data_IF_540624861465
#
_entry.id   IF_540624861465
#
_cell.length_a   1.000
_cell.length_b   1.000
_cell.length_c   1.000
_cell.angle_alpha   90.00
_cell.angle_beta   90.00
_cell.angle_gamma   90.00
#
_symmetry.space_group_name_H-M   'P 1'
#
loop_
_entity.id
_entity.type
_entity.pdbx_description
1 polymer ?
#
# COMPACT_ATOMS: atom_id res chain seq x y z
N UNK A 1 7.73 -19.45 2.09
CA UNK A 1 8.17 -19.61 3.22
C UNK A 1 7.99 -21.00 4.06
N UNK A 2 6.73 -21.65 3.93
CA UNK A 2 6.64 -22.76 4.15
C UNK A 2 7.65 -23.68 3.81
N UNK A 3 8.39 -23.70 2.82
CA UNK A 3 9.19 -24.68 2.05
C UNK A 3 11.04 -24.27 2.76
N UNK A 4 10.89 -22.72 4.11
CA UNK A 4 11.61 -22.86 4.10
C UNK A 4 12.18 -22.91 6.03
N UNK A 5 10.82 -23.90 6.61
CA UNK A 5 10.31 -23.91 7.79
C UNK A 5 9.53 -22.73 8.12
N UNK A 6 8.95 -21.85 7.95
CA UNK A 6 8.00 -20.82 8.35
C UNK A 6 7.00 -21.79 9.18
N UNK A 7 6.70 -21.13 10.85
CA UNK A 7 5.42 -22.51 10.89
C UNK A 7 3.68 -22.26 10.47
N UNK A 8 3.81 -21.15 9.39
CA UNK A 8 2.38 -20.88 8.80
C UNK A 8 2.50 -20.24 7.67
N UNK A 9 1.18 -20.08 6.85
CA UNK A 9 1.14 -19.46 5.73
C UNK A 9 1.31 -17.94 6.14
N UNK A 10 0.26 -16.92 5.19
CA UNK A 10 0.05 -15.86 4.85
C UNK A 10 -1.58 -15.85 5.20
N UNK A 11 -2.39 -15.09 6.37
CA UNK A 11 -3.42 -14.81 6.54
C UNK A 11 -4.07 -13.80 6.25
N UNK A 12 -4.23 -13.63 5.06
CA UNK A 12 -4.99 -12.30 4.30
C UNK A 12 -6.61 -12.31 4.22
N UNK A 13 -6.94 -11.02 4.18
CA UNK A 13 -8.43 -10.30 3.55
C UNK A 13 -8.01 -9.52 2.82
N UNK A 14 -9.14 -9.67 1.63
CA UNK A 14 -8.62 -8.21 0.23
C UNK A 14 -10.12 -7.69 0.56
N UNK A 15 -9.96 -6.32 0.99
CA UNK A 15 -11.06 -5.60 0.76
C UNK A 15 -11.26 -4.15 -1.02
N UNK A 16 -11.83 -4.35 -1.67
CA UNK A 16 -12.44 -3.73 -2.62
C UNK A 16 -14.06 -3.73 -2.88
N UNK A 17 -14.70 -2.83 -2.97
CA UNK A 17 -16.32 -2.50 -3.10
C UNK A 17 -15.95 -2.73 -4.58
N UNK A 18 -15.09 -2.15 -5.22
CA UNK A 18 -15.08 -2.11 -6.70
C UNK A 18 -15.97 -3.42 -7.67
N UNK A 19 -16.46 -3.55 -9.15
CA UNK A 19 -16.35 -4.66 -9.92
C UNK A 19 -16.06 -4.56 -10.69
N UNK A 20 -15.36 -5.24 -11.42
CA UNK A 20 -14.97 -5.39 -12.95
C UNK A 20 -15.10 -4.40 -14.35
N UNK A 21 -14.53 -3.09 -14.44
CA UNK A 21 -15.24 -2.76 -15.72
C UNK A 21 -14.09 -3.49 -16.77
N UNK A 22 -14.24 -2.51 -18.28
CA UNK A 22 -13.48 -3.47 -19.41
C UNK A 22 -12.19 -2.37 -19.15
N UNK A 23 -11.87 -1.46 -18.90
CA UNK A 23 -11.04 -0.46 -18.44
C UNK A 23 -9.94 -0.88 -17.41
N UNK A 24 -10.32 -2.11 -16.81
CA UNK A 24 -9.45 -3.49 -15.93
C UNK A 24 -8.38 -3.87 -16.54
N UNK A 25 -9.42 -4.48 -17.80
CA UNK A 25 -8.84 -5.68 -18.68
C UNK A 25 -7.93 -5.34 -19.17
N UNK A 26 -6.23 -6.12 -19.59
CA UNK A 26 -4.95 -5.73 -19.63
C UNK A 26 -4.52 -4.98 -18.75
N UNK A 27 -4.46 -4.14 -18.19
CA UNK A 27 -4.22 -2.96 -17.49
C UNK A 27 -4.08 -3.60 -15.78
N UNK A 28 -5.27 -4.76 -15.28
CA UNK A 28 -4.86 -5.07 -13.72
C UNK A 28 -4.92 -6.51 -14.49
N UNK A 29 -4.77 -7.55 -13.56
CA UNK A 29 -4.86 -8.89 -13.55
C UNK A 29 -6.36 -9.61 -13.34
N UNK A 30 -6.87 -8.72 -15.13
CA UNK A 30 -8.51 -9.61 -14.77
C UNK A 30 -8.79 -9.57 -16.60
N UNK A 31 -9.35 -10.64 -16.75
CA UNK A 31 -9.92 -10.96 -17.96
C UNK A 31 -11.24 -9.91 -18.60
N UNK A 32 -11.47 -10.73 -20.36
CA UNK A 32 -12.66 -10.31 -20.69
C UNK A 32 -14.00 -10.52 -19.86
N UNK A 33 -13.93 -11.71 -19.42
CA UNK A 33 -14.99 -12.88 -18.82
C UNK A 33 -15.51 -12.03 -17.15
N UNK A 34 -14.25 -11.43 -16.47
CA UNK A 34 -14.18 -11.10 -15.51
C UNK A 34 -14.95 -10.23 -15.24
N UNK A 35 -15.66 -9.50 -16.11
CA UNK A 35 -16.32 -8.15 -16.55
C UNK A 35 -17.42 -8.00 -15.51
N UNK A 36 -18.03 -7.02 -14.70
CA UNK A 36 -18.81 -7.03 -13.73
C UNK A 36 -19.09 -7.89 -12.64
N UNK A 37 -18.14 -8.59 -12.99
CA UNK A 37 -17.66 -9.21 -11.25
C UNK A 37 -16.61 -8.56 -10.11
N UNK A 38 -17.57 -8.81 -9.00
CA UNK A 38 -16.40 -7.90 -7.96
C UNK A 38 -15.11 -8.63 -7.79
N UNK A 39 -14.06 -7.32 -7.94
CA UNK A 39 -12.83 -7.56 -8.13
C UNK A 39 -12.20 -8.28 -6.62
N UNK A 40 -12.49 -8.03 -5.28
CA UNK A 40 -12.36 -8.99 -4.52
C UNK A 40 -11.99 -10.36 -4.30
N UNK A 41 -13.61 -10.72 -4.49
CA UNK A 41 -14.22 -12.09 -4.75
C UNK A 41 -13.37 -12.61 -5.55
N UNK A 42 -13.12 -12.04 -6.92
CA UNK A 42 -12.62 -12.80 -8.39
C UNK A 42 -11.23 -13.15 -7.45
N UNK A 43 -10.04 -12.35 -7.25
CA UNK A 43 -8.99 -12.18 -7.43
C UNK A 43 -8.74 -13.22 -6.01
N UNK A 44 -9.50 -13.10 -4.67
CA UNK A 44 -9.50 -14.23 -4.10
C UNK A 44 -9.80 -15.69 -4.15
N UNK A 45 -11.01 -15.30 -5.08
CA UNK A 45 -11.17 -17.21 -5.27
C UNK A 45 -10.18 -17.76 -6.37
N UNK A 46 -9.53 -16.78 -7.00
CA UNK A 46 -8.39 -17.24 -7.86
C UNK A 46 -7.47 -17.58 -7.42
N UNK A 47 -7.00 -17.15 -6.42
CA UNK A 47 -5.51 -17.22 -5.28
C UNK A 47 -5.91 -18.70 -4.57
N UNK A 48 -6.69 -18.68 -4.55
CA UNK A 48 -7.02 -19.89 -3.51
C UNK A 48 -7.33 -21.33 -4.23
N UNK A 49 -7.44 -21.21 -5.16
CA UNK A 49 -7.70 -22.09 -6.09
C UNK A 49 -6.43 -22.68 -7.08
N UNK A 50 -6.05 -21.50 -7.57
CA UNK A 50 -4.52 -21.73 -7.87
C UNK A 50 -3.51 -22.08 -6.91
N UNK A 51 -3.50 -21.54 -5.45
CA UNK A 51 -2.28 -21.84 -4.71
C UNK A 51 -2.63 -22.55 -3.49
N UNK A 52 -3.83 -22.77 -3.52
CA UNK A 52 -4.37 -23.10 -2.25
C UNK A 52 -4.33 -22.59 -1.02
N UNK A 53 -4.41 -21.24 -1.24
CA UNK A 53 -4.75 -20.90 -0.18
C UNK A 53 -5.87 -20.48 0.18
N UNK A 54 -6.07 -19.55 1.82
CA UNK A 54 -7.64 -19.56 1.94
C UNK A 54 -7.38 -18.02 2.72
N UNK A 55 -7.47 -16.85 1.74
CA UNK A 55 -7.72 -16.11 1.59
C UNK A 55 -9.26 -15.70 1.94
N UNK A 56 -9.47 -14.10 2.92
CA UNK A 56 -10.79 -13.93 2.63
C UNK A 56 -11.27 -12.63 1.68
N UNK A 57 -12.48 -13.06 1.50
CA UNK A 57 -12.79 -11.46 0.20
C UNK A 57 -13.74 -10.45 0.82
N UNK A 58 -13.92 -9.24 1.19
CA UNK A 58 -14.80 -8.27 1.55
C UNK A 58 -14.92 -7.47 0.12
N UNK A 59 -16.60 -7.29 0.26
CA UNK A 59 -16.79 -6.50 -0.97
C UNK A 59 -17.27 -5.30 -0.79
N UNK A 60 -16.89 -4.29 0.14
CA UNK A 60 -16.88 -2.96 0.54
C UNK A 60 -15.28 -2.21 1.33
N UNK A 61 -15.80 -0.91 1.26
CA UNK A 61 -14.89 0.02 1.27
C UNK A 61 -14.17 -0.33 3.07
N UNK A 62 -13.31 0.22 3.30
CA UNK A 62 -12.50 0.42 4.89
C UNK A 62 -13.13 1.96 4.83
N UNK A 63 -13.39 1.57 6.06
CA UNK A 63 -14.20 3.10 6.84
C UNK A 63 -13.22 3.45 7.82
N UNK A 64 -13.31 4.62 8.37
CA UNK A 64 -12.94 5.34 9.74
C UNK A 64 -13.39 4.69 11.19
N UNK A 65 -14.07 3.99 11.24
CA UNK A 65 -14.69 3.55 12.04
C UNK A 65 -14.49 1.97 11.97
N UNK A 66 -13.67 1.01 10.88
CA UNK A 66 -13.58 -0.03 11.50
C UNK A 66 -12.00 -0.41 12.42
N UNK A 67 -12.11 -1.34 12.53
CA UNK A 67 -10.67 -1.97 13.58
C UNK A 67 -10.19 -2.90 12.65
N UNK A 68 -8.88 -2.67 12.17
CA UNK A 68 -8.03 -3.10 11.72
C UNK A 68 -6.87 -3.85 12.52
N UNK A 69 -7.62 -5.55 12.95
CA UNK A 69 -6.46 -6.20 13.96
C UNK A 69 -5.76 -7.32 12.73
N UNK A 70 -4.71 -6.90 12.72
CA UNK A 70 -3.54 -7.75 11.92
C UNK A 70 -1.93 -7.26 12.39
N UNK A 71 -1.15 -7.38 11.52
CA UNK A 71 0.11 -7.27 11.50
C UNK A 71 0.63 -6.00 10.80
N UNK A 72 -0.03 -6.33 9.45
CA UNK A 72 0.39 -5.69 8.30
C UNK A 72 -0.77 -5.03 7.62
N UNK A 73 -0.66 -3.83 7.24
CA UNK A 73 -2.25 -3.78 5.79
C UNK A 73 -1.47 -3.18 4.67
N UNK A 74 -1.31 -3.14 3.58
CA UNK A 74 -1.21 -3.29 2.32
C UNK A 74 -1.60 -2.48 1.79
N UNK A 75 -1.69 -1.47 1.24
CA UNK A 75 -2.59 -0.01 1.22
C UNK A 75 -2.47 0.45 -0.77
N UNK A 76 -3.47 -0.01 -1.48
CA UNK A 76 -3.45 -0.12 -2.70
C UNK A 76 -4.56 0.56 -3.42
N UNK A 77 -4.45 1.87 -2.33
CA UNK A 77 -5.93 2.58 -2.53
C UNK A 77 -5.09 3.72 -3.82
N UNK A 78 -6.50 4.22 -4.53
CA UNK A 78 -6.06 5.39 -5.10
C UNK A 78 -5.89 6.83 -4.70
N UNK A 79 -7.05 6.85 -3.49
CA UNK A 79 -7.35 8.26 -2.74
C UNK A 79 -6.58 8.34 -1.40
N UNK A 80 -7.02 9.50 -1.11
CA UNK A 80 -6.35 10.12 -0.10
C UNK A 80 -7.08 9.95 1.13
N UNK A 81 -8.34 10.17 0.56
CA UNK A 81 -9.44 9.26 1.29
C UNK A 81 -9.70 8.21 2.12
N UNK A 82 -9.18 7.41 1.12
CA UNK A 82 -8.81 5.60 1.77
C UNK A 82 -7.86 5.57 2.55
N UNK A 83 -6.71 5.92 1.98
CA UNK A 83 -5.54 6.20 2.82
C UNK A 83 -5.80 6.59 4.32
N UNK A 84 -6.64 7.74 4.19
CA UNK A 84 -6.57 7.98 5.85
C UNK A 84 -7.84 7.07 6.51
N UNK A 85 -8.18 6.95 6.04
CA UNK A 85 -9.89 5.62 6.01
C UNK A 85 -8.55 4.47 7.24
N UNK A 86 -7.87 3.93 6.15
CA UNK A 86 -6.97 2.60 6.63
C UNK A 86 -5.99 2.96 7.74
N UNK A 87 -5.79 4.72 7.87
CA UNK A 87 -4.61 4.50 9.48
C UNK A 87 -5.45 4.85 9.89
N UNK A 88 -6.92 5.27 9.81
CA UNK A 88 -7.56 5.51 11.18
C UNK A 88 -7.94 4.35 11.67
N UNK A 89 -8.77 2.97 11.09
CA UNK A 89 -8.53 2.21 11.02
C UNK A 89 -7.91 1.17 11.63
N UNK A 90 -6.76 0.93 11.70
CA UNK A 90 -5.28 0.60 11.90
C UNK A 90 -4.90 1.49 13.26
N UNK A 91 -5.39 2.31 13.35
CA UNK A 91 -5.26 3.09 14.98
C UNK A 91 -5.98 2.70 15.69
N UNK A 92 -7.37 2.33 15.27
CA UNK A 92 -8.47 1.68 16.51
C UNK A 92 -7.83 0.38 16.84
N UNK A 93 -7.58 -0.82 15.62
CA UNK A 93 -7.25 -1.83 15.94
C UNK A 93 -5.96 -2.15 16.50
N UNK A 94 -4.82 -3.24 16.08
CA UNK A 94 -3.43 -3.40 16.40
C UNK A 94 -2.72 -2.29 16.48
N UNK A 95 -2.68 -1.66 15.12
CA UNK A 95 -1.77 -0.82 14.91
C UNK A 95 -0.46 -0.99 14.26
N UNK A 96 -0.22 -2.42 13.23
CA UNK A 96 1.28 -2.79 13.21
C UNK A 96 1.54 -2.23 11.92
N UNK A 97 2.31 -2.17 11.00
CA UNK A 97 2.81 -2.43 9.73
C UNK A 97 1.59 -1.98 8.79
N UNK A 98 1.97 -0.89 7.74
CA UNK A 98 1.11 -0.15 6.81
C UNK A 98 2.43 0.03 5.80
N UNK A 99 2.30 -0.62 4.73
CA UNK A 99 2.73 -0.70 3.23
C UNK A 99 1.83 0.32 2.37
N UNK A 100 1.72 1.64 2.59
CA UNK A 100 1.63 2.35 1.01
C UNK A 100 2.16 2.31 -0.10
N UNK A 101 1.04 1.88 -1.10
CA UNK A 101 1.64 1.24 -2.76
C UNK A 101 0.72 2.67 -3.08
N UNK A 102 1.32 3.57 -3.67
CA UNK A 102 0.92 4.65 -4.36
C UNK A 102 1.71 5.22 -5.61
N UNK A 103 0.73 5.48 -6.68
CA UNK A 103 2.00 5.84 -8.31
C UNK A 103 0.26 6.91 -8.88
N UNK A 104 1.33 7.60 -9.54
CA UNK A 104 0.68 8.66 -10.86
C UNK A 104 0.64 8.22 -11.94
N UNK A 105 1.34 8.53 -12.80
CA UNK A 105 1.17 8.15 -14.33
C UNK A 105 2.27 7.07 -14.44
N UNK A 106 3.38 7.86 -14.07
CA UNK A 106 4.77 6.98 -14.83
C UNK A 106 6.11 7.03 -13.32
N UNK A 107 5.63 7.22 -11.87
CA UNK A 107 6.08 7.38 -11.03
C UNK A 107 5.38 7.15 -9.54
N UNK A 108 6.36 6.63 -8.59
CA UNK A 108 5.18 6.22 -7.29
C UNK A 108 6.26 5.83 -6.13
N UNK A 109 5.65 5.69 -5.32
CA UNK A 109 6.07 5.06 -4.27
C UNK A 109 5.74 3.77 -3.14
N UNK A 110 6.51 3.03 -2.46
CA UNK A 110 6.60 2.21 -2.00
C UNK A 110 6.79 2.56 -0.56
N UNK A 111 6.11 2.81 0.84
CA UNK A 111 6.82 3.08 1.92
C UNK A 111 5.91 1.83 2.87
N UNK A 112 6.73 1.72 4.02
CA UNK A 112 6.31 0.70 5.00
C UNK A 112 6.62 1.25 6.44
N UNK A 113 5.75 1.35 6.82
CA UNK A 113 5.73 2.51 8.82
C UNK A 113 4.91 1.79 9.44
N UNK A 114 5.18 2.15 10.85
CA UNK A 114 4.43 1.40 11.82
C UNK A 114 2.97 2.48 12.38
N UNK A 115 2.10 2.12 12.48
CA UNK A 115 1.32 3.07 13.26
C UNK A 115 0.93 3.38 14.45
N UNK A 116 1.17 2.52 15.14
CA UNK A 116 1.34 2.65 16.65
C UNK A 116 2.60 2.44 17.17
N UNK A 117 2.77 3.41 18.39
CA UNK A 117 3.92 3.73 19.38
C UNK A 117 4.90 4.68 19.41
N UNK A 118 5.75 5.09 20.18
CA UNK A 118 6.36 6.39 20.36
C UNK A 118 7.13 6.74 19.37
N UNK A 119 6.96 7.87 18.64
CA UNK A 119 7.36 8.17 17.69
C UNK A 119 8.59 8.25 17.58
N UNK A 120 9.58 8.50 18.83
CA UNK A 120 10.78 8.48 18.70
C UNK A 120 11.59 6.54 18.39
N UNK A 121 10.48 5.72 18.38
CA UNK A 121 10.94 4.37 18.29
C UNK A 121 10.47 3.67 17.01
N UNK A 122 9.34 4.36 16.63
CA UNK A 122 8.74 3.76 15.41
C UNK A 122 9.05 4.21 13.73
N UNK A 123 8.93 3.65 12.75
CA UNK A 123 8.72 3.55 11.51
C UNK A 123 7.98 4.25 10.85
N UNK A 124 8.30 5.93 10.66
CA UNK A 124 7.75 6.57 10.24
C UNK A 124 6.73 6.11 8.76
N UNK A 125 5.56 6.16 8.69
CA UNK A 125 4.93 5.75 7.81
C UNK A 125 4.07 7.16 6.58
N UNK A 126 3.84 6.44 5.62
CA UNK A 126 3.82 7.04 4.17
C UNK A 126 2.85 8.61 4.95
N UNK A 127 2.05 8.77 5.28
CA UNK A 127 0.99 10.07 6.06
C UNK A 127 1.70 10.85 7.33
N UNK A 128 3.11 10.32 8.16
CA UNK A 128 3.90 10.93 8.35
C UNK A 128 4.65 11.89 7.86
N UNK A 129 5.48 11.46 6.89
CA UNK A 129 6.59 11.82 5.51
C UNK A 129 5.85 12.36 4.41
N UNK A 130 4.57 12.24 4.31
CA UNK A 130 3.67 13.06 3.11
C UNK A 130 2.37 13.40 3.62
N UNK A 131 2.03 14.01 4.80
CA UNK A 131 0.82 14.54 5.37
C UNK A 131 -0.20 14.99 4.16
N UNK A 132 0.14 15.69 3.66
CA UNK A 132 -0.71 15.85 1.83
C UNK A 132 -1.65 14.89 1.71
N UNK A 133 -0.94 13.61 1.35
CA UNK A 133 -1.72 12.18 1.09
C UNK A 133 -2.58 11.72 2.02
N UNK A 134 -2.66 12.56 3.34
CA UNK A 134 -4.45 12.12 3.97
C UNK A 134 -5.12 13.27 4.16
N UNK A 135 -4.89 14.17 2.78
CA UNK A 135 -6.35 15.41 3.04
C UNK A 135 -6.73 15.27 1.82
N UNK A 136 -8.22 14.62 2.38
CA UNK A 136 -9.22 14.21 1.28
C UNK A 136 -9.52 15.85 0.08
N UNK A 137 -9.05 16.63 0.78
CA UNK A 137 -9.50 18.24 0.00
C UNK A 137 -8.56 18.04 -1.48
N UNK A 138 -7.54 17.45 -0.93
CA UNK A 138 -6.46 17.14 -2.62
C UNK A 138 -6.79 15.88 -3.24
N UNK A 139 -8.23 15.18 -2.96
CA UNK A 139 -8.56 14.13 -3.73
C UNK A 139 -9.07 15.19 -5.24
N UNK A 140 -8.85 14.62 -6.28
CA UNK A 140 -9.44 15.47 -7.44
C UNK A 140 -10.81 14.76 -7.76
N UNK A 141 -11.47 15.71 -7.93
CA UNK A 141 -12.69 14.81 -8.84
C UNK A 141 -12.43 14.47 -9.80
N UNK A 142 -12.26 13.33 -10.18
CA UNK A 142 -12.33 12.29 -11.60
C UNK A 142 -13.24 12.71 -12.48
N UNK A 143 -13.76 13.69 -12.75
CA UNK A 143 -14.25 14.53 -13.94
C UNK A 143 -14.35 14.60 -15.27
N UNK A 144 -13.43 13.38 -15.78
CA UNK A 144 -13.11 12.27 -17.02
C UNK A 144 -13.67 11.45 -16.69
N UNK A 145 -15.00 10.85 -17.13
CA UNK A 145 -15.12 9.03 -17.93
C UNK A 145 -13.92 8.66 -18.75
N UNK A 146 -13.22 7.89 -18.15
CA UNK A 146 -12.23 7.04 -18.86
C UNK A 146 -13.05 6.31 -19.87
N UNK A 147 -13.50 7.28 -21.45
CA UNK A 147 -14.63 6.02 -21.89
C UNK A 147 -13.76 5.29 -22.84
N UNK A 148 -12.91 5.07 -22.87
CA UNK A 148 -11.98 4.08 -23.79
C UNK A 148 -10.45 3.46 -23.37
N UNK A 149 -10.47 2.44 -23.15
CA UNK A 149 -9.27 1.93 -22.28
C UNK A 149 -7.74 2.91 -23.18
N UNK A 150 -8.11 2.92 -24.45
CA UNK A 150 -6.47 4.32 -24.46
C UNK A 150 -6.85 5.17 -23.76
N UNK A 151 -8.00 5.99 -23.09
CA UNK A 151 -7.81 6.69 -22.38
C UNK A 151 -7.21 6.55 -20.95
N UNK A 152 -7.65 5.37 -20.70
CA UNK A 152 -7.07 4.78 -19.31
C UNK A 152 -5.35 4.83 -19.47
N UNK A 153 -5.27 3.90 -20.63
CA UNK A 153 -3.65 3.73 -20.93
C UNK A 153 -3.06 4.67 -20.89
N UNK A 154 -3.71 6.03 -21.45
CA UNK A 154 -2.74 7.39 -21.60
C UNK A 154 -2.80 7.94 -20.07
N UNK A 155 -3.72 8.39 -19.31
CA UNK A 155 -3.77 8.77 -17.99
C UNK A 155 -2.67 8.09 -16.74
N UNK A 156 -2.65 6.81 -16.83
CA UNK A 156 -1.48 5.99 -15.88
C UNK A 156 -0.93 5.02 -16.81
N UNK A 157 0.33 4.59 -17.19
CA UNK A 157 1.47 4.16 -17.97
C UNK A 157 0.71 2.71 -17.42
N UNK A 158 0.76 1.64 -18.40
CA UNK A 158 0.19 0.09 -18.47
C UNK A 158 1.11 -0.63 -17.26
N UNK A 159 1.85 0.15 -17.42
CA UNK A 159 2.94 -0.96 -16.32
C UNK A 159 3.61 -0.39 -14.99
N UNK A 160 3.17 0.83 -14.21
CA UNK A 160 3.64 1.37 -13.01
C UNK A 160 2.86 0.98 -11.89
N UNK A 161 1.65 0.40 -12.26
CA UNK A 161 1.03 -0.58 -11.14
C UNK A 161 1.84 -1.88 -11.27
N UNK A 162 2.78 -2.11 -11.71
CA UNK A 162 3.63 -3.70 -11.70
C UNK A 162 4.86 -3.53 -11.12
N UNK A 163 5.15 -2.07 -11.61
CA UNK A 163 6.55 -1.65 -11.30
C UNK A 163 6.32 -1.17 -9.67
N UNK A 164 5.22 -0.50 -9.11
CA UNK A 164 4.94 -0.60 -7.66
C UNK A 164 4.52 -1.95 -6.69
N UNK A 165 3.74 -2.72 -7.72
CA UNK A 165 3.56 -4.20 -6.85
C UNK A 165 5.11 -4.77 -7.23
N UNK A 166 5.74 -5.28 -7.87
CA UNK A 166 7.28 -5.46 -7.68
C UNK A 166 8.10 -5.12 -6.60
N UNK A 167 7.78 -3.62 -6.47
CA UNK A 167 8.93 -3.25 -5.46
C UNK A 167 8.22 -3.53 -4.11
N UNK A 168 6.77 -3.19 -4.01
CA UNK A 168 6.03 -3.82 -2.63
C UNK A 168 6.52 -5.31 -2.47
N UNK A 169 6.77 -5.95 -3.73
CA UNK A 169 6.80 -7.20 -3.02
C UNK A 169 8.06 -7.58 -2.72
N UNK A 170 9.26 -7.01 -3.45
CA UNK A 170 10.49 -7.28 -3.18
C UNK A 170 10.72 -7.02 -1.83
N UNK A 171 10.03 -5.80 -1.06
CA UNK A 171 9.94 -5.04 0.16
C UNK A 171 9.79 -6.52 1.34
N UNK A 172 8.59 -7.15 0.89
CA UNK A 172 7.60 -8.15 1.83
C UNK A 172 8.61 -9.03 1.70
N UNK A 173 8.88 -9.90 0.59
CA UNK A 173 10.09 -10.87 0.13
C UNK A 173 11.04 -10.87 1.21
N UNK A 174 11.99 -9.59 1.21
CA UNK A 174 13.08 -9.80 2.05
C UNK A 174 12.75 -9.65 3.67
N UNK A 175 11.26 -8.85 3.97
CA UNK A 175 11.15 -9.01 5.84
C UNK A 175 10.83 -10.23 5.93
N UNK A 176 9.86 -10.93 4.77
CA UNK A 176 9.96 -12.23 5.89
C UNK A 176 10.72 -13.45 5.60
N UNK A 177 11.97 -12.63 4.43
CA UNK A 177 12.84 -13.94 4.58
C UNK A 177 14.35 -13.65 5.21
N UNK A 178 14.68 -12.24 5.89
CA UNK A 178 15.59 -11.87 6.56
C UNK A 178 15.37 -11.19 8.37
N UNK A 179 13.72 -11.40 7.94
CA UNK A 179 13.36 -10.44 9.43
C UNK A 179 13.94 -8.91 9.81
N UNK A 180 14.64 -8.45 8.65
CA UNK A 180 14.84 -7.48 8.53
C UNK A 180 14.90 -6.59 7.36
N UNK A 181 14.80 -5.18 7.05
CA UNK A 181 15.19 -4.31 5.61
C UNK A 181 16.06 -3.26 5.70
N UNK A 182 16.65 -3.23 4.43
CA UNK A 182 17.83 -2.15 4.69
C UNK A 182 17.32 -0.90 4.54
N UNK A 183 16.08 -0.59 3.76
CA UNK A 183 15.58 0.73 3.85
C UNK A 183 13.69 0.64 4.06
N UNK A 184 13.43 1.56 4.34
CA UNK A 184 11.78 1.67 4.67
C UNK A 184 10.70 2.17 3.71
N UNK A 185 11.53 2.45 2.42
CA UNK A 185 10.72 2.50 0.86
C UNK A 185 11.27 2.56 -0.21
N UNK A 186 11.02 2.74 -1.61
CA UNK A 186 11.02 3.52 -2.50
C UNK A 186 10.25 4.34 -3.29
N UNK A 187 11.26 5.05 -4.22
CA UNK A 187 10.25 6.24 -4.88
C UNK A 187 10.50 5.29 -6.60
N UNK A 188 9.87 5.39 -7.11
CA UNK A 188 9.79 4.76 -8.41
C UNK A 188 9.95 5.89 -9.89
N UNK A 189 10.43 6.02 -10.56
CA UNK A 189 10.18 7.25 -11.34
C UNK A 189 10.54 6.19 -13.13
N UNK A 190 9.23 6.11 -13.47
CA UNK A 190 9.59 4.89 -14.91
C UNK A 190 10.16 5.99 -15.85
N UNK A 191 10.04 7.59 -16.00
CA UNK A 191 10.78 7.96 -16.93
C UNK A 191 12.19 8.40 -17.28
N UNK A 192 12.61 8.58 -15.88
CA UNK A 192 14.10 8.50 -15.47
C UNK A 192 15.01 7.25 -15.72
N UNK A 193 13.62 5.95 -14.99
CA UNK A 193 14.20 4.30 -15.03
C UNK A 193 15.25 4.71 -13.78
N UNK A 194 14.55 5.61 -12.42
CA UNK A 194 15.26 5.39 -10.97
C UNK A 194 14.29 4.63 -10.36
N UNK A 195 14.78 4.15 -9.05
CA UNK A 195 14.28 3.43 -8.31
C UNK A 195 15.35 4.24 -7.24
N UNK A 196 14.28 4.93 -6.11
CA UNK A 196 15.49 5.88 -5.03
C UNK A 196 14.98 5.33 -3.87
N UNK A 197 15.80 4.59 -2.84
CA UNK A 197 15.13 4.15 -1.69
C UNK A 197 14.93 5.21 -0.73
N UNK A 198 14.36 5.03 -0.01
CA UNK A 198 14.37 5.69 1.27
C UNK A 198 14.94 5.15 2.25
N UNK A 199 16.10 5.90 2.90
CA UNK A 199 16.82 4.82 4.21
C UNK A 199 16.39 5.13 5.73
N UNK A 200 16.27 4.15 6.41
CA UNK A 200 15.76 4.11 8.14
C UNK A 200 16.81 5.24 8.52
N UNK A 201 16.76 6.27 8.26
CA UNK A 201 17.69 7.40 9.22
C UNK A 201 17.01 8.83 9.26
N UNK A 202 16.89 8.69 10.52
CA UNK A 202 16.11 10.18 11.11
C UNK A 202 17.00 11.70 10.27
N UNK A 203 17.71 11.48 9.55
CA UNK A 203 18.52 12.68 8.94
C UNK A 203 17.62 12.72 7.30
N UNK A 204 17.68 11.43 6.75
CA UNK A 204 16.78 11.30 5.48
C UNK A 204 15.10 11.82 5.71
N UNK A 205 14.68 11.19 7.21
CA UNK A 205 13.21 12.14 7.44
C UNK A 205 12.93 13.08 7.55
N UNK A 206 14.11 13.84 8.22
CA UNK A 206 14.17 15.82 8.50
C UNK A 206 14.07 15.62 7.25
N UNK A 207 14.44 15.66 5.81
CA UNK A 207 13.77 15.79 4.88
C UNK A 207 12.53 16.12 4.47
N UNK A 208 11.94 15.09 4.79
CA UNK A 208 10.10 15.40 4.82
C UNK A 208 9.24 15.75 5.79
N UNK A 209 10.38 16.29 6.63
CA UNK A 209 9.91 17.18 7.87
C UNK A 209 9.46 16.83 9.04
N UNK A 210 9.61 14.82 9.23
CA UNK A 210 9.82 14.21 10.57
C UNK A 210 11.22 14.59 10.99
N UNK A 211 11.06 15.17 11.71
CA UNK A 211 11.91 15.28 12.90
C UNK A 211 11.85 14.62 14.22
N UNK A 212 12.76 13.54 14.57
CA UNK A 212 12.94 12.84 15.98
C UNK A 212 13.26 14.13 17.11
N UNK A 213 11.91 14.08 18.24
CA UNK A 213 13.39 14.51 19.56
C UNK A 213 14.27 14.36 20.00
N UNK A 214 14.75 15.96 20.42
CA UNK A 214 16.53 15.32 20.59
C UNK A 214 16.32 14.77 21.86
N UNK A 215 17.37 13.23 22.03
CA UNK A 215 17.10 12.63 22.64
C UNK A 215 18.06 13.67 24.69
N UNK A 216 18.43 14.39 24.30
CA UNK A 216 19.07 14.90 25.24
C UNK A 216 17.72 15.75 26.61
N UNK A 217 16.85 15.76 26.11
CA UNK A 217 15.99 15.98 26.88
C UNK A 217 15.15 14.98 27.83
N UNK A 218 15.58 13.59 27.92
CA UNK A 218 14.40 12.70 27.99
C UNK A 218 15.12 12.34 29.50
N UNK A 219 16.03 12.78 30.04
CA UNK A 219 16.98 12.54 31.18
C UNK A 219 16.93 13.74 32.28
N UNK A 220 15.80 14.57 32.34
CA UNK A 220 15.40 15.35 33.23
C UNK A 220 14.30 15.21 33.95
N UNK A 221 14.03 14.67 34.68
CA UNK A 221 12.43 14.40 35.53
C UNK A 221 12.14 13.21 36.27
#
# INVERSE_FOLDING_TARGET
>A
MLELGHPGGIDCTVYDDDTVSETNVGRQGFYPVDVGMSKATLLVNRLNNLMGTRWDAQTRRIGGDDSLHCDLVVGCVDTRGARKAILRAMTRGSGGYYLDCGNESDSGQVIIGRVKGPRAKRLPHVGDLFPELMNRKGDKVDTAPSCSMADALRKQSLVINQAIAVQAYNLLWTLFRTGTLPYSGVFVNLTTGRNSPLPMDPEAWARFGYVLPNRSKAKGT
#
